data_IF_969973859445
#
_entry.id   IF_969973859445
#
_cell.length_a   1.000
_cell.length_b   1.000
_cell.length_c   1.000
_cell.angle_alpha   90.00
_cell.angle_beta   90.00
_cell.angle_gamma   90.00
#
_symmetry.space_group_name_H-M   'P 1'
#
loop_
_entity.id
_entity.type
_entity.pdbx_description
1 polymer ?
#
# COMPACT_ATOMS: atom_id res chain seq x y z
N UNK A 1 18.82 -0.09 4.76
CA UNK A 1 18.17 -0.75 6.23
C UNK A 1 17.52 0.62 6.47
N UNK A 2 16.05 0.36 6.83
CA UNK A 2 15.10 1.26 7.32
C UNK A 2 15.44 1.69 8.77
N UNK A 3 15.05 2.68 9.11
CA UNK A 3 15.12 3.00 9.94
C UNK A 3 13.81 4.20 10.44
N UNK A 4 13.74 4.59 11.76
CA UNK A 4 12.65 5.43 12.39
C UNK A 4 12.45 6.89 11.57
N UNK A 5 13.55 7.46 11.22
CA UNK A 5 13.84 8.84 10.68
C UNK A 5 13.44 8.85 9.34
N UNK A 6 13.54 7.37 8.71
CA UNK A 6 13.20 7.51 7.05
C UNK A 6 11.64 6.98 7.25
N UNK A 7 10.85 6.89 8.50
CA UNK A 7 8.85 6.57 8.46
C UNK A 7 9.07 8.02 8.33
N UNK A 8 9.45 8.86 9.07
CA UNK A 8 9.40 10.53 9.40
C UNK A 8 9.23 11.13 7.17
N UNK A 9 10.29 10.30 6.84
CA UNK A 9 10.25 10.87 5.54
C UNK A 9 8.88 10.61 4.60
N UNK A 10 8.58 9.28 4.70
CA UNK A 10 7.28 8.48 4.02
C UNK A 10 5.95 9.48 4.45
N UNK A 11 6.15 9.36 6.12
CA UNK A 11 4.68 9.86 6.27
C UNK A 11 4.70 11.39 5.53
N UNK A 12 5.61 12.53 5.00
CA UNK A 12 5.49 13.65 4.56
C UNK A 12 5.24 13.54 3.44
N UNK A 13 5.72 12.77 2.45
CA UNK A 13 5.59 11.82 1.20
C UNK A 13 4.00 11.98 0.86
N UNK A 14 3.49 10.82 2.15
CA UNK A 14 2.07 10.71 1.72
C UNK A 14 1.24 11.99 2.08
N UNK A 15 1.44 13.11 3.12
CA UNK A 15 1.08 14.03 3.52
C UNK A 15 -0.44 12.99 5.12
N UNK A 16 -0.04 12.12 5.37
CA UNK A 16 -0.65 11.59 6.13
C UNK A 16 0.60 11.31 7.56
N UNK A 17 0.23 11.50 9.02
CA UNK A 17 1.23 11.13 10.18
C UNK A 17 -0.13 9.95 10.97
N UNK A 18 1.04 8.79 10.88
CA UNK A 18 0.20 7.84 11.62
C UNK A 18 -0.10 8.34 12.82
N UNK A 19 -0.84 7.97 13.30
CA UNK A 19 -1.21 8.12 15.31
C UNK A 19 -0.62 6.83 15.90
N UNK A 20 -0.49 5.43 15.30
CA UNK A 20 0.02 4.29 15.91
C UNK A 20 0.86 4.18 14.78
N UNK A 21 2.07 4.12 14.54
CA UNK A 21 3.21 3.76 13.84
C UNK A 21 2.92 2.25 13.70
N UNK A 22 2.90 1.24 14.52
CA UNK A 22 2.92 0.14 14.30
C UNK A 22 2.21 -0.36 12.88
N UNK A 23 1.08 0.44 12.95
CA UNK A 23 0.03 -0.30 11.31
C UNK A 23 1.25 0.49 10.17
N UNK A 24 2.06 1.68 10.10
CA UNK A 24 3.16 1.72 9.22
C UNK A 24 4.19 0.87 9.06
N UNK A 25 4.74 0.37 10.03
CA UNK A 25 5.88 -0.80 10.56
C UNK A 25 4.68 -1.88 9.53
N UNK A 26 3.74 -2.59 10.07
CA UNK A 26 2.84 -4.02 9.65
C UNK A 26 2.94 -3.61 8.17
N UNK A 27 2.70 -2.57 7.48
CA UNK A 27 2.65 -1.98 6.73
C UNK A 27 3.81 -2.28 5.09
N UNK A 28 4.79 -2.34 5.86
CA UNK A 28 6.34 -2.06 5.55
C UNK A 28 6.85 -3.49 5.21
N UNK A 29 6.33 -4.40 6.20
CA UNK A 29 6.98 -5.84 6.82
C UNK A 29 6.53 -6.83 5.58
N UNK A 30 7.66 -7.01 4.61
CA UNK A 30 7.51 -8.36 3.85
C UNK A 30 7.31 -9.30 4.68
N UNK A 31 6.41 -10.72 4.23
CA UNK A 31 6.34 -11.79 4.58
C UNK A 31 8.38 -12.38 4.54
N UNK A 32 8.97 -12.46 3.82
CA UNK A 32 10.26 -12.81 3.74
C UNK A 32 10.71 -12.35 4.93
N UNK A 33 10.63 -10.88 5.55
CA UNK A 33 11.50 -9.96 6.82
C UNK A 33 11.30 -10.81 7.45
N UNK A 34 9.80 -10.85 7.40
CA UNK A 34 8.94 -11.78 9.52
C UNK A 34 9.50 -13.24 9.64
N UNK A 35 9.62 -14.20 8.32
CA UNK A 35 10.04 -15.29 8.12
C UNK A 35 11.44 -15.59 8.34
N UNK A 36 12.29 -14.69 8.07
CA UNK A 36 13.86 -14.48 8.03
C UNK A 36 13.68 -14.46 10.41
N UNK A 37 13.27 -13.12 10.34
CA UNK A 37 12.77 -13.21 11.59
C UNK A 37 11.97 -13.25 12.86
N UNK A 38 12.44 -14.26 13.93
CA UNK A 38 11.30 -15.09 14.57
C UNK A 38 10.77 -14.03 15.25
N UNK A 39 11.20 -12.24 15.95
CA UNK A 39 10.46 -11.42 16.96
C UNK A 39 9.23 -11.18 15.37
N UNK A 40 9.26 -10.97 14.25
CA UNK A 40 8.27 -10.62 13.32
C UNK A 40 7.25 -11.78 12.97
N UNK A 41 7.55 -12.86 13.37
CA UNK A 41 7.01 -14.15 13.19
C UNK A 41 5.48 -13.86 13.45
N UNK A 42 4.69 -14.27 12.14
CA UNK A 42 3.34 -13.61 11.64
C UNK A 42 2.96 -12.24 11.58
N UNK A 43 3.75 -11.07 11.51
CA UNK A 43 4.04 -10.06 11.98
C UNK A 43 4.47 -9.13 10.40
N UNK A 44 3.33 -9.39 9.28
CA UNK A 44 3.67 -9.27 7.75
C UNK A 44 2.74 -8.21 6.98
N UNK A 45 3.07 -7.68 6.34
CA UNK A 45 1.96 -7.34 5.66
C UNK A 45 0.31 -7.12 4.76
N UNK A 46 0.39 -9.03 4.80
CA UNK A 46 -0.75 -9.47 3.94
C UNK A 46 -1.93 -9.24 4.67
N UNK A 47 -2.13 -8.97 5.96
CA UNK A 47 -3.95 -8.45 6.13
C UNK A 47 -4.26 -6.83 6.15
N UNK A 48 -3.35 -6.77 5.86
CA UNK A 48 -3.33 -4.95 5.95
C UNK A 48 -3.35 -4.27 3.95
N UNK A 49 -2.83 -5.42 3.54
CA UNK A 49 -2.68 -5.51 1.70
C UNK A 49 -4.36 -6.08 1.55
N UNK A 50 -4.68 -7.34 2.51
CA UNK A 50 -5.80 -7.64 1.88
C UNK A 50 -7.16 -6.60 1.99
N UNK A 51 -6.81 -5.87 3.46
CA UNK A 51 -7.77 -5.02 3.84
C UNK A 51 -7.69 -3.64 2.62
N UNK A 52 -6.70 -3.65 2.57
CA UNK A 52 -6.22 -2.34 1.69
C UNK A 52 -6.70 -2.47 -0.18
N UNK A 53 -6.54 -3.52 -0.26
CA UNK A 53 -7.97 -4.01 -1.53
C UNK A 53 -8.79 -4.03 -1.56
N UNK A 54 -9.77 -3.75 -0.76
CA UNK A 54 -11.02 -3.64 -0.51
C UNK A 54 -11.35 -1.75 -0.64
N UNK A 55 -10.75 -1.35 0.35
CA UNK A 55 -10.78 0.13 0.21
C UNK A 55 -10.19 0.77 -0.50
N UNK A 56 -9.20 0.61 -1.38
CA UNK A 56 -9.24 0.85 -2.59
C UNK A 56 -10.12 0.60 -3.79
N UNK A 57 -10.74 -0.17 -3.86
CA UNK A 57 -11.88 -0.79 -4.45
C UNK A 57 -12.88 -0.39 -4.46
N UNK A 58 -13.36 0.46 -2.96
CA UNK A 58 -14.01 1.28 -2.57
C UNK A 58 -14.11 2.68 -3.23
N UNK A 59 -13.11 3.32 -2.82
CA UNK A 59 -12.59 4.41 -3.33
C UNK A 59 -12.77 4.73 -4.48
N UNK A 60 -11.87 3.46 -5.55
CA UNK A 60 -12.31 3.69 -6.48
C UNK A 60 -13.39 3.74 -7.82
N UNK A 61 -14.15 2.86 -7.32
CA UNK A 61 -15.56 2.41 -7.26
C UNK A 61 -16.26 3.58 -7.22
N UNK A 62 -16.47 4.44 -6.26
CA UNK A 62 -17.43 5.80 -6.09
C UNK A 62 -16.90 6.75 -6.73
N UNK A 63 -15.14 6.80 -6.73
CA UNK A 63 -15.09 7.91 -8.06
C UNK A 63 -15.54 7.79 -9.32
N UNK A 64 -15.16 6.92 -9.65
CA UNK A 64 -15.76 5.94 -11.07
C UNK A 64 -17.51 6.71 -10.93
N UNK A 65 -17.94 5.92 -10.21
CA UNK A 65 -19.64 6.10 -10.00
C UNK A 65 -19.98 7.46 -10.60
N UNK A 66 -18.97 8.80 -9.81
CA UNK A 66 -19.50 10.05 -9.89
C UNK A 66 -19.32 10.57 -10.69
N UNK A 67 -18.00 10.05 -11.49
CA UNK A 67 -17.58 10.78 -13.13
C UNK A 67 -18.23 9.54 -14.41
N UNK A 68 -18.65 8.50 -13.85
CA UNK A 68 -19.56 7.82 -15.05
C UNK A 68 -21.12 8.35 -15.31
N UNK A 69 -21.43 9.36 -15.33
CA UNK A 69 -22.71 9.88 -15.71
C UNK A 69 -23.15 9.37 -17.05
N UNK A 70 -23.64 8.42 -17.68
CA UNK A 70 -24.52 8.32 -19.02
C UNK A 70 -23.42 6.91 -19.30
N UNK A 71 -22.74 6.37 -18.29
CA UNK A 71 -21.81 5.59 -18.87
C UNK A 71 -22.63 4.00 -18.11
N UNK A 72 -22.81 2.66 -18.74
CA UNK A 72 -23.22 1.84 -18.63
C UNK A 72 -21.85 0.72 -17.39
N UNK A 73 -22.71 -0.11 -16.63
CA UNK A 73 -21.59 -0.94 -15.59
C UNK A 73 -20.53 -1.43 -16.28
N UNK A 74 -20.95 -2.29 -17.27
CA UNK A 74 -19.70 -2.92 -18.44
C UNK A 74 -18.17 -1.68 -18.65
N UNK A 75 -19.07 -0.50 -18.77
CA UNK A 75 -18.02 0.84 -19.00
C UNK A 75 -16.79 1.01 -17.51
N UNK A 76 -17.90 0.84 -16.50
CA UNK A 76 -17.41 1.56 -15.49
C UNK A 76 -16.57 0.45 -14.63
N UNK A 77 -16.95 -0.87 -14.77
CA UNK A 77 -15.78 -2.14 -14.46
C UNK A 77 -14.83 -2.49 -15.14
N UNK A 78 -14.70 -1.46 -16.54
CA UNK A 78 -13.32 -1.64 -17.25
C UNK A 78 -12.63 -0.63 -17.01
N UNK A 79 -13.62 0.61 -16.94
CA UNK A 79 -12.55 1.80 -15.91
C UNK A 79 -11.83 1.17 -14.53
N UNK A 80 -12.64 0.92 -13.61
CA UNK A 80 -11.83 0.39 -12.41
C UNK A 80 -10.99 -0.85 -12.58
N UNK A 81 -10.75 -1.83 -13.29
CA UNK A 81 -9.77 -2.96 -13.88
C UNK A 81 -8.51 -1.99 -14.04
N UNK A 82 -8.58 -0.57 -15.07
CA UNK A 82 -7.65 -0.05 -15.59
C UNK A 82 -6.73 1.03 -14.53
N UNK A 83 -7.90 1.34 -13.49
CA UNK A 83 -7.26 2.01 -11.89
C UNK A 83 -6.35 0.87 -11.05
N UNK A 84 -7.17 -0.26 -10.68
CA UNK A 84 -6.87 -1.00 -9.74
C UNK A 84 -6.28 -2.15 -10.86
N UNK A 85 -4.82 -1.95 -10.71
CA UNK A 85 -4.01 -2.89 -10.77
C UNK A 85 -2.75 -3.24 -10.45
N UNK A 86 -2.01 -3.79 -10.49
CA UNK A 86 -0.48 -3.69 -10.34
C UNK A 86 0.40 -2.85 -10.79
N UNK A 87 0.39 -2.56 -11.96
CA UNK A 87 1.07 -1.41 -12.45
C UNK A 87 0.94 0.15 -12.19
N UNK A 88 -0.32 0.03 -12.41
CA UNK A 88 -0.79 1.40 -11.28
C UNK A 88 -0.22 1.68 -9.94
N UNK A 89 -0.44 0.62 -9.42
CA UNK A 89 -0.12 0.32 -7.79
C UNK A 89 1.28 0.62 -7.84
N UNK A 90 2.26 -0.35 -8.21
CA UNK A 90 3.79 0.16 -8.52
C UNK A 90 3.82 1.10 -8.79
N UNK A 91 3.69 2.23 -9.80
CA UNK A 91 4.27 3.25 -10.07
C UNK A 91 4.06 4.15 -9.54
N UNK A 92 2.67 4.13 -8.59
CA UNK A 92 2.19 5.33 -7.12
C UNK A 92 3.36 4.72 -6.22
N UNK A 93 3.86 3.80 -6.08
CA UNK A 93 4.51 3.37 -4.65
C UNK A 93 6.02 3.63 -5.50
N UNK A 94 6.35 3.40 -6.64
CA UNK A 94 7.81 3.93 -7.34
C UNK A 94 8.05 5.82 -6.85
N UNK A 95 6.51 6.36 -7.16
CA UNK A 95 6.67 7.56 -7.21
C UNK A 95 7.13 8.52 -5.76
N UNK A 96 6.28 8.03 -4.69
CA UNK A 96 6.92 8.22 -3.37
C UNK A 96 8.18 7.07 -2.50
N UNK A 97 8.52 6.62 -3.60
CA UNK A 97 10.13 5.88 -3.07
C UNK A 97 10.11 4.45 -1.96
N UNK A 98 8.41 3.98 -2.18
CA UNK A 98 8.51 3.05 -0.96
C UNK A 98 9.21 1.76 -0.48
N UNK A 99 9.44 1.21 -2.16
CA UNK A 99 10.33 0.50 -1.72
C UNK A 99 11.88 0.44 -0.79
N UNK A 100 12.10 1.77 -0.90
CA UNK A 100 13.01 2.46 0.15
C UNK A 100 12.97 1.75 1.69
N UNK A 101 11.63 1.85 1.97
CA UNK A 101 11.08 1.94 3.57
C UNK A 101 10.63 0.50 3.82
N UNK A 102 11.03 -0.49 3.07
CA UNK A 102 10.18 -1.74 2.95
C UNK A 102 11.35 -2.72 3.82
N UNK A 103 10.96 -3.45 4.79
CA UNK A 103 11.71 -4.31 5.41
C UNK A 103 11.59 -5.98 5.03
N UNK A 104 12.31 -6.28 4.06
CA UNK A 104 12.77 -7.28 3.14
C UNK A 104 13.54 -8.43 3.78
N UNK A 105 13.82 -9.69 3.99
CA UNK A 105 14.59 -10.34 3.56
C UNK A 105 16.01 -10.01 3.01
N UNK A 106 17.05 -10.67 3.17
CA UNK A 106 18.71 -10.13 2.67
C UNK A 106 18.67 -10.93 1.36
N UNK A 107 17.87 -11.88 0.90
CA UNK A 107 17.99 -12.70 -0.43
C UNK A 107 16.56 -11.74 -0.95
N UNK A 108 15.26 -11.25 -1.19
CA UNK A 108 14.80 -10.45 -1.45
C UNK A 108 15.65 -8.95 -1.63
N UNK A 109 16.54 -8.60 -1.12
CA UNK A 109 17.16 -7.31 -1.38
C UNK A 109 18.15 -7.60 -2.06
N UNK A 110 18.91 -8.90 -2.09
CA UNK A 110 20.04 -9.44 -3.28
C UNK A 110 19.17 -9.53 -4.25
N UNK A 111 17.92 -9.70 -4.57
CA UNK A 111 17.37 -9.77 -5.97
C UNK A 111 16.52 -8.66 -6.48
N UNK A 112 16.58 -8.01 -5.69
CA UNK A 112 16.13 -6.67 -6.75
C UNK A 112 14.81 -6.45 -5.82
N UNK A 113 14.20 -7.28 -4.54
CA UNK A 113 13.29 -7.05 -4.25
C UNK A 113 12.63 -5.67 -4.17
N UNK A 114 12.92 -4.17 -3.67
CA UNK A 114 12.77 -3.31 -3.20
C UNK A 114 12.25 -2.84 -4.50
N UNK A 115 12.61 -3.21 -6.09
CA UNK A 115 11.99 -2.92 -7.18
C UNK A 115 11.16 -3.69 -7.90
N UNK A 116 10.59 -4.58 -7.34
CA UNK A 116 10.16 -5.58 -7.26
C UNK A 116 8.16 -5.21 -7.91
N UNK A 117 8.00 -4.85 -8.80
CA UNK A 117 6.07 -4.61 -9.14
C UNK A 117 5.60 -5.30 -8.42
N UNK A 118 5.41 -6.56 -8.14
CA UNK A 118 4.44 -7.09 -7.23
C UNK A 118 4.20 -7.12 -5.63
N UNK A 119 5.64 -7.04 -5.37
CA UNK A 119 6.27 -6.15 -3.94
C UNK A 119 5.70 -4.93 -3.57
N UNK A 120 5.95 -4.18 -4.57
CA UNK A 120 5.40 -2.26 -3.90
C UNK A 120 3.75 -2.15 -4.23
N UNK A 121 3.32 -3.17 -5.63
CA UNK A 121 1.97 -3.09 -5.56
C UNK A 121 1.39 -3.89 -4.37
N UNK A 122 1.69 -4.76 -3.61
CA UNK A 122 1.00 -5.26 -2.23
C UNK A 122 1.28 -4.35 -1.20
N UNK A 123 2.71 -3.30 -1.19
CA UNK A 123 2.73 -2.83 -0.13
C UNK A 123 2.70 -1.72 -0.04
N UNK A 124 1.83 -1.10 -1.54
CA UNK A 124 1.30 0.39 -1.74
C UNK A 124 -0.25 -0.35 -0.91
N UNK A 125 -0.90 -1.73 -0.89
CA UNK A 125 -2.45 -2.12 -0.78
C UNK A 125 -2.04 -1.94 0.75
N UNK A 126 -1.20 -1.88 1.12
CA UNK A 126 -0.91 -2.89 2.38
C UNK A 126 -0.96 -1.15 3.59
N UNK A 127 -0.02 -0.62 2.57
CA UNK A 127 -0.02 1.21 3.07
C UNK A 127 -1.17 1.31 3.11
N UNK A 128 -2.29 1.81 2.36
CA UNK A 128 -3.62 2.01 2.05
C UNK A 128 -4.30 1.39 3.69
N UNK A 129 -4.29 0.36 3.67
CA UNK A 129 -5.04 -0.61 4.45
C UNK A 129 -4.62 -0.12 5.92
N UNK A 130 -3.03 0.14 6.20
CA UNK A 130 -2.62 0.81 7.34
C UNK A 130 -3.35 2.33 7.63
N UNK A 131 -3.65 3.59 6.83
CA UNK A 131 -3.91 4.37 6.50
C UNK A 131 -5.73 4.17 6.88
N UNK A 132 -6.15 3.80 6.81
CA UNK A 132 -7.43 3.08 7.05
C UNK A 132 -7.79 2.72 8.75
N UNK A 133 -7.12 1.95 8.79
CA UNK A 133 -7.01 1.18 9.97
C UNK A 133 -7.00 2.39 11.61
N UNK A 134 -6.09 3.18 10.95
CA UNK A 134 -5.04 4.24 11.86
C UNK A 134 -6.35 5.28 11.92
N UNK A 135 -7.44 5.62 10.96
CA UNK A 135 -7.99 6.56 10.89
C UNK A 135 -9.40 6.17 9.96
N UNK A 136 -9.75 6.81 9.19
CA UNK A 136 -11.49 6.24 8.61
C UNK A 136 -11.08 6.66 7.28
N UNK A 137 -12.23 5.74 6.30
CA UNK A 137 -12.49 6.34 5.05
C UNK A 137 -12.18 7.18 4.40
N UNK A 138 -12.94 8.49 5.15
CA UNK A 138 -12.85 9.90 4.65
C UNK A 138 -11.02 10.20 4.54
N UNK A 139 -10.51 10.05 5.44
CA UNK A 139 -8.86 10.59 5.34
C UNK A 139 -8.47 9.67 4.69
N UNK A 140 -8.71 8.23 4.32
CA UNK A 140 -7.91 7.21 3.37
C UNK A 140 -8.46 7.83 1.91
N UNK A 141 -9.73 8.16 1.92
CA UNK A 141 -9.90 8.65 0.18
C UNK A 141 -8.82 9.71 0.15
N UNK A 142 -8.41 11.02 1.12
CA UNK A 142 -8.06 11.97 0.60
C UNK A 142 -6.75 11.91 0.10
N UNK A 143 -5.77 10.80 1.04
CA UNK A 143 -4.49 10.42 1.21
C UNK A 143 -4.42 9.97 -0.58
N UNK A 144 -5.33 8.98 -0.70
CA UNK A 144 -5.30 7.96 -2.23
C UNK A 144 -5.52 8.89 -2.57
#
# INVERSE_FOLDING_TARGET
MVNENNTDKLMKKINYKFKNEEYLKEALTHRSYANENIEFKDFDNEKLEFLGDAVLNLIATEYIYSLGKGKKEGDLAKLKSQIISEPVFSSIANDIELGNYLYLSNGEISSGGRKRKSILGDAFEALIGAIFKDSDYYTTKDVA
#
